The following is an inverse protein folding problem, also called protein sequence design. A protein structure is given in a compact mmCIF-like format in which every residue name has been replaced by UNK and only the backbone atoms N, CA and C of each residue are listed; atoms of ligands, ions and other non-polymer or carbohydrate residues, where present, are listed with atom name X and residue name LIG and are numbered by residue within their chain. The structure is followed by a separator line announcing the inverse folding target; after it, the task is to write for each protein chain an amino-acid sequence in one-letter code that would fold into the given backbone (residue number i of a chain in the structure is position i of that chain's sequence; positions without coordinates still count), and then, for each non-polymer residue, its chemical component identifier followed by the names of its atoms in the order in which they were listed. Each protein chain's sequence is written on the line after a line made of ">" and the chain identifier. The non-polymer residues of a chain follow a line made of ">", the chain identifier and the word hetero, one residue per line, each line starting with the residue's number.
data_IF_642157289962
#
_entry.id   IF_642157289962
#
_cell.length_a   1.000
_cell.length_b   1.000
_cell.length_c   1.000
_cell.angle_alpha   90.00
_cell.angle_beta   90.00
_cell.angle_gamma   90.00
#
_symmetry.space_group_name_H-M   'P 1'
#
loop_
_entity.id
_entity.type
_entity.pdbx_description
1 polymer ?
#
# COMPACT_ATOMS: atom_id res chain seq x y z
N UNK A 1 1.10 47.12 -35.05
CA UNK A 1 0.78 47.26 -33.76
C UNK A 1 -0.93 46.83 -33.14
N UNK A 2 -0.84 46.26 -32.74
CA UNK A 2 -0.27 45.69 -31.33
C UNK A 2 -1.31 44.28 -31.26
N UNK A 3 -0.27 43.17 -31.31
CA UNK A 3 -0.74 42.39 -29.70
C UNK A 3 -1.50 42.07 -29.02
N UNK A 4 -1.54 40.45 -28.17
CA UNK A 4 -2.72 40.37 -27.65
C UNK A 4 -3.10 39.09 -27.92
N UNK A 5 -3.55 37.72 -27.58
CA UNK A 5 -2.35 37.60 -26.26
C UNK A 5 -2.59 35.74 -26.13
N UNK A 6 -1.87 34.63 -26.21
CA UNK A 6 -1.65 33.62 -25.78
C UNK A 6 -2.40 33.39 -24.45
N UNK A 7 -3.33 32.85 -24.41
CA UNK A 7 -4.15 32.53 -22.91
C UNK A 7 -3.34 30.62 -22.64
N UNK A 8 -2.45 30.43 -22.97
CA UNK A 8 -2.66 28.93 -22.55
C UNK A 8 -2.47 28.65 -21.24
N UNK A 9 -3.82 28.35 -21.07
CA UNK A 9 -4.34 27.22 -19.62
C UNK A 9 -4.22 26.17 -19.91
N UNK A 10 -2.53 26.03 -18.86
CA UNK A 10 -2.44 24.88 -18.74
C UNK A 10 -2.42 24.40 -17.01
N UNK A 11 -3.77 23.46 -17.21
CA UNK A 11 -4.12 22.80 -16.37
C UNK A 11 -3.24 21.89 -15.96
N UNK A 12 -2.61 22.39 -15.07
CA UNK A 12 -1.56 21.40 -14.34
C UNK A 12 -2.64 20.53 -12.74
N UNK A 13 -2.95 19.28 -13.39
CA UNK A 13 -4.01 18.23 -12.47
C UNK A 13 -2.97 17.89 -11.91
N UNK A 14 -2.46 18.06 -10.65
CA UNK A 14 -1.53 17.04 -9.57
C UNK A 14 -2.91 16.46 -9.30
N UNK A 15 -2.69 15.08 -9.87
CA UNK A 15 -3.57 13.88 -9.43
C UNK A 15 -2.56 13.24 -8.08
N UNK A 16 -2.65 14.26 -7.12
CA UNK A 16 -2.76 14.06 -5.51
C UNK A 16 -3.11 12.40 -5.27
N UNK A 17 -2.33 11.25 -5.38
CA UNK A 17 -2.76 10.04 -5.44
C UNK A 17 -2.67 9.91 -3.89
N UNK A 18 -4.11 10.38 -3.22
CA UNK A 18 -4.35 9.46 -1.71
C UNK A 18 -4.58 8.11 -2.10
N UNK A 19 -3.08 7.57 -2.09
CA UNK A 19 -2.46 6.37 -2.06
C UNK A 19 -3.36 6.23 0.06
N UNK A 20 -4.59 5.95 0.64
CA UNK A 20 -4.62 5.24 1.36
C UNK A 20 -4.26 3.96 1.41
N UNK A 21 -3.13 3.62 2.42
CA UNK A 21 -2.79 2.45 2.21
C UNK A 21 -3.84 1.13 2.04
N UNK A 22 -3.37 0.08 1.49
CA UNK A 22 -3.89 -0.87 1.15
C UNK A 22 -3.97 -1.84 1.88
N UNK A 23 -5.44 -2.03 2.70
CA UNK A 23 -5.49 -2.71 3.97
C UNK A 23 -6.07 -4.63 3.58
N UNK A 24 -5.43 -5.66 3.07
CA UNK A 24 -5.64 -6.50 2.76
C UNK A 24 -6.39 -7.73 3.37
N UNK A 25 -6.23 -7.20 4.59
CA UNK A 25 -7.00 -8.05 5.78
C UNK A 25 -8.25 -8.68 5.51
N UNK A 26 -8.46 -9.66 5.35
CA UNK A 26 -9.89 -10.08 5.10
C UNK A 26 -10.39 -10.21 3.33
N UNK A 27 -9.35 -10.30 2.39
CA UNK A 27 -9.44 -10.16 1.37
C UNK A 27 -9.63 -11.57 0.52
N UNK A 28 -9.71 -12.23 -0.13
CA UNK A 28 -9.62 -13.66 -0.86
C UNK A 28 -7.97 -13.12 -1.47
N UNK A 29 -7.43 -14.59 -0.93
CA UNK A 29 -6.03 -14.92 -1.40
C UNK A 29 -6.09 -16.73 -2.52
N UNK A 30 -5.02 -16.37 -3.28
CA UNK A 30 -4.86 -17.28 -4.42
C UNK A 30 -3.65 -18.37 -3.61
N UNK A 31 -3.00 -17.93 -2.58
CA UNK A 31 -2.01 -18.47 -2.37
C UNK A 31 -1.54 -18.69 -1.03
N UNK A 32 -2.29 -20.04 -0.32
CA UNK A 32 -2.17 -20.29 0.85
C UNK A 32 -0.50 -19.98 1.66
N UNK A 33 0.06 -19.23 2.46
CA UNK A 33 0.80 -19.12 3.40
C UNK A 33 1.73 -18.42 2.72
N UNK A 34 0.97 -17.85 1.34
CA UNK A 34 1.64 -16.26 0.60
C UNK A 34 1.75 -14.95 1.49
N UNK A 35 3.03 -14.66 1.79
CA UNK A 35 3.01 -12.91 2.36
C UNK A 35 3.17 -12.48 1.75
N UNK A 36 2.76 -11.01 2.43
CA UNK A 36 3.33 -9.28 2.21
C UNK A 36 3.32 -8.65 2.77
N UNK A 37 3.34 -7.50 2.50
CA UNK A 37 3.74 -6.13 3.02
C UNK A 37 2.68 -5.06 3.26
N UNK A 38 2.25 -4.51 4.05
CA UNK A 38 0.87 -3.49 3.78
C UNK A 38 1.56 -2.20 4.82
N UNK A 39 0.65 -1.57 4.73
CA UNK A 39 1.17 -0.19 5.88
C UNK A 39 -0.39 0.29 6.23
N UNK A 40 -1.69 0.05 5.88
CA UNK A 40 -2.89 0.54 6.29
C UNK A 40 -2.91 0.90 7.76
N UNK A 41 -3.48 1.98 7.85
CA UNK A 41 -2.93 2.43 9.40
C UNK A 41 -4.08 2.44 10.44
N UNK A 42 -5.18 1.62 9.87
CA UNK A 42 -6.20 1.17 10.92
C UNK A 42 -5.90 -0.22 11.55
N UNK A 43 -4.67 -1.17 10.70
CA UNK A 43 -4.65 -2.00 11.48
C UNK A 43 -3.14 -2.32 12.22
N UNK A 44 -2.29 -1.23 11.95
CA UNK A 44 -1.03 -1.12 12.28
C UNK A 44 -0.60 0.40 12.98
N UNK A 45 -1.67 1.39 13.21
CA UNK A 45 -1.05 2.65 13.30
C UNK A 45 -0.45 3.45 12.46
N UNK A 46 -0.48 2.93 11.19
CA UNK A 46 0.93 4.01 9.87
C UNK A 46 1.73 3.25 10.23
N UNK A 47 2.15 2.05 10.78
CA UNK A 47 3.26 1.58 10.23
C UNK A 47 2.90 0.29 9.70
N UNK A 48 4.36 -0.64 8.61
CA UNK A 48 3.91 -1.64 8.12
C UNK A 48 3.24 -2.89 8.98
N UNK A 49 2.79 -3.48 8.46
CA UNK A 49 2.53 -5.16 8.73
C UNK A 49 2.44 -5.79 7.69
N UNK A 50 3.01 -7.21 7.79
CA UNK A 50 2.99 -8.47 7.35
C UNK A 50 1.79 -8.93 7.70
N UNK A 51 1.09 -9.30 6.25
CA UNK A 51 0.34 -10.19 5.94
C UNK A 51 -0.06 -12.05 5.98
N UNK A 52 -0.62 -12.77 5.62
CA UNK A 52 -0.38 -14.12 5.22
C UNK A 52 -1.58 -14.25 4.50
N UNK A 53 -1.99 -15.17 3.78
CA UNK A 53 -2.90 -16.06 3.06
C UNK A 53 -3.13 -17.40 4.15
N UNK A 54 -3.99 -16.80 4.75
CA UNK A 54 -4.68 -18.15 5.96
C UNK A 54 -5.20 -19.30 5.47
N UNK A 55 -5.47 -20.24 6.01
CA UNK A 55 -6.01 -21.39 5.28
C UNK A 55 -7.48 -21.63 4.53
N UNK A 56 -8.65 -20.30 4.95
CA UNK A 56 -9.85 -19.78 4.67
C UNK A 56 -9.69 -18.95 2.76
N UNK A 57 -8.13 -19.20 2.46
CA UNK A 57 -8.01 -18.49 1.15
C UNK A 57 -8.29 -16.79 1.51
N UNK A 58 -7.82 -16.11 2.98
CA UNK A 58 -7.92 -15.28 3.18
C UNK A 58 -6.61 -14.55 3.85
N UNK A 59 -6.18 -13.25 3.39
CA UNK A 59 -5.29 -12.94 4.01
C UNK A 59 -5.77 -12.45 5.39
N UNK A 60 -4.92 -12.75 6.35
CA UNK A 60 -4.62 -12.57 8.16
C UNK A 60 -4.05 -11.57 8.11
N UNK A 61 -3.72 -11.06 9.32
CA UNK A 61 -3.07 -10.30 10.06
C UNK A 61 -1.86 -11.21 10.84
N UNK A 62 -0.37 -11.04 10.24
CA UNK A 62 0.49 -11.47 10.82
C UNK A 62 1.82 -11.22 12.04
N UNK A 63 1.99 -9.95 11.80
CA UNK A 63 3.14 -9.24 12.38
C UNK A 63 3.08 -7.90 12.35
N UNK A 64 3.55 -6.84 13.01
CA UNK A 64 3.80 -5.46 12.69
C UNK A 64 5.12 -5.07 12.59
N UNK A 65 5.17 -4.04 12.12
CA UNK A 65 6.56 -3.94 12.06
C UNK A 65 6.47 -2.65 12.86
N UNK A 66 7.58 -1.52 13.53
CA UNK A 66 7.50 -0.66 14.34
C UNK A 66 8.04 0.32 13.35
N UNK A 67 7.93 0.70 11.97
CA UNK A 67 7.83 2.07 11.38
C UNK A 67 7.19 1.72 9.61
N UNK A 68 7.00 2.85 9.19
CA UNK A 68 6.19 2.88 8.10
C UNK A 68 6.60 1.84 6.90
N UNK A 69 8.09 2.00 7.04
CA UNK A 69 8.66 1.37 5.20
C UNK A 69 9.69 0.41 5.84
N UNK A 70 10.03 -0.56 7.04
CA UNK A 70 10.44 -1.51 6.90
C UNK A 70 10.75 -2.35 6.80
N UNK A 71 8.94 -3.11 6.11
CA UNK A 71 8.51 -4.27 5.50
C UNK A 71 9.32 -4.88 4.14
N UNK A 72 9.72 -5.86 4.05
CA UNK A 72 10.10 -6.15 2.81
C UNK A 72 9.27 -7.80 2.63
N UNK A 73 8.97 -7.66 1.28
CA UNK A 73 8.40 -9.18 0.90
C UNK A 73 9.37 -9.65 -0.12
N UNK A 74 9.42 -10.59 0.19
CA UNK A 74 10.59 -10.97 -0.83
C UNK A 74 10.03 -12.66 -1.69
N UNK A 75 10.65 -13.77 -2.44
CA UNK A 75 10.19 -14.60 -2.98
C UNK A 75 9.70 -15.87 -1.56
N UNK A 76 10.71 -16.03 -0.65
CA UNK A 76 10.63 -16.52 0.65
C UNK A 76 10.02 -15.83 1.68
N UNK A 77 9.00 -14.80 1.74
CA UNK A 77 8.34 -14.46 2.74
C UNK A 77 8.49 -12.86 3.20
N UNK A 78 8.04 -12.21 3.91
CA UNK A 78 8.06 -10.75 4.59
C UNK A 78 8.83 -10.76 5.65
N UNK A 79 9.37 -9.86 5.77
CA UNK A 79 10.41 -9.67 7.29
C UNK A 79 10.02 -8.18 7.19
N UNK A 80 10.39 -7.85 8.54
CA UNK A 80 10.49 -6.10 9.54
C UNK A 80 11.98 -5.57 9.12
N UNK A 81 12.91 -4.90 8.64
CA UNK A 81 14.02 -4.51 8.47
C UNK A 81 13.98 -3.21 9.02
#
# INVERSE_FOLDING_TARGET
>A
MHFLSLCSLVILATATHLVGAYNPIGQSCDTPGGEGCSQDAAVNGGNAFIYECGPADTFVYLAGCGCPTCCSATASGAFCT
#
